data_IF_846419638283
#
_entry.id   IF_846419638283
#
_cell.length_a   1.000
_cell.length_b   1.000
_cell.length_c   1.000
_cell.angle_alpha   90.00
_cell.angle_beta   90.00
_cell.angle_gamma   90.00
#
_symmetry.space_group_name_H-M   'P 1'
#
loop_
_entity.id
_entity.type
_entity.pdbx_description
1 polymer ?
#
# COMPACT_ATOMS: atom_id res chain seq x y z
N UNK A 1 -11.78 6.09 -17.63
CA UNK A 1 -12.73 5.60 -16.79
C UNK A 1 -12.85 4.77 -15.83
N UNK A 2 -12.58 4.70 -14.28
CA UNK A 2 -12.42 3.52 -13.68
C UNK A 2 -14.31 3.00 -13.90
N UNK A 3 -14.49 1.64 -13.45
CA UNK A 3 -15.21 0.98 -13.04
C UNK A 3 -16.56 1.95 -13.00
N UNK A 4 -17.57 1.81 -13.91
CA UNK A 4 -18.91 2.58 -13.58
C UNK A 4 -18.68 3.93 -13.63
N UNK A 5 -17.70 5.31 -14.01
CA UNK A 5 -18.00 6.40 -14.44
C UNK A 5 -16.80 6.82 -13.26
N UNK A 6 -16.38 6.31 -11.87
CA UNK A 6 -16.08 6.54 -11.03
C UNK A 6 -14.22 7.22 -11.66
N UNK A 7 -13.72 8.12 -10.89
CA UNK A 7 -12.19 8.21 -10.91
C UNK A 7 -11.64 7.58 -9.92
N UNK A 8 -10.24 7.23 -10.14
CA UNK A 8 -9.43 6.59 -9.02
C UNK A 8 -9.76 6.84 -7.84
N UNK A 9 -9.45 7.89 -7.97
CA UNK A 9 -9.47 8.73 -6.33
C UNK A 9 -11.04 8.19 -5.88
N UNK A 10 -11.94 8.12 -6.17
CA UNK A 10 -13.39 7.90 -5.77
C UNK A 10 -13.55 6.81 -5.46
N UNK A 11 -13.50 5.32 -6.12
CA UNK A 11 -12.99 4.34 -6.54
C UNK A 11 -12.26 3.82 -4.93
N UNK A 12 -11.01 4.11 -5.00
CA UNK A 12 -10.42 4.07 -3.58
C UNK A 12 -10.74 4.67 -2.39
N UNK A 13 -11.45 5.65 -2.40
CA UNK A 13 -12.13 6.53 -1.16
C UNK A 13 -13.52 5.43 -0.78
N UNK A 14 -14.49 5.15 -1.82
CA UNK A 14 -15.60 4.11 -1.15
C UNK A 14 -14.67 2.59 -1.26
N UNK A 15 -13.75 2.14 -1.26
CA UNK A 15 -13.18 1.06 -0.52
C UNK A 15 -12.10 1.12 0.59
N UNK A 16 -11.80 2.24 0.79
CA UNK A 16 -10.52 2.22 1.97
C UNK A 16 -11.52 1.98 3.31
N UNK A 17 -11.08 1.85 4.48
CA UNK A 17 -9.94 0.93 4.54
C UNK A 17 -9.81 -0.43 3.97
N UNK A 18 -11.40 -0.88 4.18
CA UNK A 18 -11.39 -2.53 4.38
C UNK A 18 -11.27 -3.24 3.16
N UNK A 19 -11.78 -2.83 1.88
CA UNK A 19 -11.88 -3.29 0.89
C UNK A 19 -11.20 -2.92 0.19
N UNK A 20 -9.91 -2.11 0.36
CA UNK A 20 -8.71 -2.41 -0.38
C UNK A 20 -8.16 -3.14 -1.58
N UNK A 21 -7.99 -4.79 -0.30
CA UNK A 21 -7.18 -5.88 -1.31
C UNK A 21 -8.61 -5.84 -2.55
N UNK A 22 -9.95 -5.82 -2.71
CA UNK A 22 -10.94 -5.96 -3.99
C UNK A 22 -10.76 -5.54 -4.56
N UNK A 23 -10.15 -4.38 -4.57
CA UNK A 23 -9.34 -3.11 -5.84
C UNK A 23 -8.09 -3.24 -6.60
N UNK A 24 -7.16 -3.53 -5.36
CA UNK A 24 -5.46 -3.97 -6.00
C UNK A 24 -5.56 -5.07 -6.54
N UNK A 25 -4.42 -5.02 -7.49
CA UNK A 25 -4.15 -5.65 -8.36
C UNK A 25 -3.50 -7.07 -7.81
N UNK A 26 -3.85 -8.81 -8.12
CA UNK A 26 -3.80 -9.89 -7.84
C UNK A 26 -2.24 -10.11 -7.41
N UNK A 27 -1.84 -9.42 -8.83
CA UNK A 27 -0.24 -9.95 -8.85
C UNK A 27 0.50 -8.87 -7.68
N UNK A 28 0.32 -8.03 -6.76
CA UNK A 28 1.01 -7.13 -5.98
C UNK A 28 1.01 -7.91 -4.88
N UNK A 29 0.19 -9.06 -4.48
CA UNK A 29 0.92 -9.96 -3.74
C UNK A 29 1.07 -11.66 -4.13
N UNK A 30 1.29 -11.61 -5.40
CA UNK A 30 2.02 -12.52 -5.72
C UNK A 30 3.22 -12.21 -5.54
N UNK A 31 4.80 -13.01 -5.07
CA UNK A 31 6.17 -12.92 -5.03
C UNK A 31 5.99 -13.05 -6.71
N UNK A 32 7.24 -12.51 -6.83
CA UNK A 32 7.64 -12.63 -8.48
C UNK A 32 9.13 -13.92 -8.22
N UNK A 33 8.75 -15.11 -8.84
CA UNK A 33 9.18 -16.59 -8.73
C UNK A 33 11.17 -16.29 -8.91
N UNK A 34 11.68 -14.80 -8.86
CA UNK A 34 12.55 -14.13 -9.31
C UNK A 34 13.71 -13.87 -8.22
N UNK A 35 13.21 -13.77 -7.19
CA UNK A 35 13.76 -13.06 -5.94
C UNK A 35 13.82 -14.25 -5.13
N UNK A 36 13.87 -15.28 -5.54
CA UNK A 36 14.30 -16.33 -4.50
C UNK A 36 15.87 -16.61 -4.13
N UNK A 37 16.48 -16.33 -3.15
CA UNK A 37 17.43 -16.42 -2.08
C UNK A 37 17.13 -17.80 -2.02
N UNK A 38 18.03 -18.46 -2.37
CA UNK A 38 17.99 -20.62 -2.13
C UNK A 38 17.90 -20.60 -0.82
N UNK A 39 16.54 -20.17 0.06
CA UNK A 39 16.31 -20.98 1.55
C UNK A 39 15.19 -20.78 1.18
N UNK A 40 14.37 -22.21 0.22
CA UNK A 40 13.14 -22.51 0.27
C UNK A 40 12.91 -23.24 2.11
N UNK A 41 12.12 -22.21 2.57
CA UNK A 41 11.58 -22.45 3.60
C UNK A 41 10.17 -21.40 3.63
N UNK A 42 9.25 -21.70 3.23
CA UNK A 42 7.54 -20.62 4.06
C UNK A 42 7.87 -19.31 3.54
N UNK A 43 6.92 -18.91 2.51
CA UNK A 43 6.57 -17.26 2.58
C UNK A 43 5.09 -17.18 3.51
N UNK A 44 5.83 -16.97 5.21
CA UNK A 44 4.89 -17.19 5.91
C UNK A 44 3.83 -15.93 5.63
N UNK A 45 2.82 -16.16 6.07
CA UNK A 45 1.07 -14.93 6.30
C UNK A 45 1.94 -13.72 6.79
N UNK A 46 2.95 -13.20 7.80
CA UNK A 46 3.64 -12.38 8.05
C UNK A 46 3.47 -11.65 6.41
N UNK A 47 3.84 -11.84 5.42
CA UNK A 47 4.20 -11.00 4.33
C UNK A 47 3.26 -10.20 3.40
N UNK A 48 1.93 -11.30 3.55
CA UNK A 48 0.53 -10.65 2.79
C UNK A 48 0.01 -9.67 3.73
N UNK A 49 -0.05 -9.33 4.91
CA UNK A 49 0.01 -8.98 5.65
C UNK A 49 0.40 -7.61 5.97
N UNK A 50 1.65 -7.02 5.87
CA UNK A 50 2.91 -6.37 5.46
C UNK A 50 2.41 -5.32 4.30
N UNK A 51 1.98 -6.17 2.98
CA UNK A 51 1.74 -6.03 2.09
C UNK A 51 0.84 -5.07 2.09
N UNK A 52 -0.04 -5.65 3.19
CA UNK A 52 -2.02 -5.34 3.03
C UNK A 52 -1.52 -3.65 3.73
N UNK A 53 -1.04 -3.72 5.21
CA UNK A 53 -0.25 -2.58 5.52
C UNK A 53 -0.10 -1.11 4.77
N UNK A 54 0.72 -1.87 3.83
CA UNK A 54 1.65 -0.95 2.67
C UNK A 54 0.65 -0.20 2.61
N UNK A 55 -0.15 -1.44 1.64
CA UNK A 55 -0.85 -0.90 0.78
C UNK A 55 -2.12 0.65 0.74
N UNK A 56 -2.64 -0.14 2.33
CA UNK A 56 -3.84 0.93 3.14
C UNK A 56 -3.13 2.32 3.31
N UNK A 57 -1.65 2.26 3.74
CA UNK A 57 -1.13 3.28 3.95
C UNK A 57 -0.56 4.09 3.09
N UNK A 58 -0.07 3.92 2.03
CA UNK A 58 0.18 4.63 0.72
C UNK A 58 -1.20 5.34 0.20
N UNK A 59 -2.14 4.33 0.28
CA UNK A 59 -3.57 4.94 -0.37
C UNK A 59 -3.88 5.89 0.46
N UNK A 60 -3.91 5.80 2.07
CA UNK A 60 -4.53 6.89 2.82
C UNK A 60 -3.74 8.00 2.48
N UNK A 61 -2.39 7.92 1.94
CA UNK A 61 -1.74 9.15 1.45
C UNK A 61 -1.58 9.87 0.37
N UNK A 62 -2.16 8.43 -0.77
CA UNK A 62 -2.91 9.17 -1.82
C UNK A 62 -4.00 10.00 -2.06
N UNK A 63 -4.69 9.46 -1.16
CA UNK A 63 -6.39 9.81 -1.08
C UNK A 63 -6.26 11.67 -0.29
N UNK A 64 -5.44 11.63 0.59
CA UNK A 64 -4.91 13.22 0.51
C UNK A 64 -4.08 13.80 -0.10
N UNK A 65 -3.50 13.39 -1.00
CA UNK A 65 -2.92 13.92 -2.13
C UNK A 65 -3.48 14.61 -2.73
N UNK A 66 -4.52 13.84 -3.05
CA UNK A 66 -5.42 14.06 -4.50
C UNK A 66 -6.47 14.45 -3.98
N UNK A 67 -7.00 14.90 -3.23
CA UNK A 67 -7.94 15.99 -2.76
C UNK A 67 -8.23 17.30 -3.49
N UNK A 68 -9.39 17.09 -4.20
CA UNK A 68 -9.76 18.26 -5.03
C UNK A 68 -9.58 19.46 -4.83
N UNK A 69 -9.79 19.80 -3.64
CA UNK A 69 -9.31 21.07 -3.55
C UNK A 69 -7.62 21.77 -3.32
N UNK A 70 -7.09 22.24 -3.49
CA UNK A 70 -5.39 22.60 -3.97
C UNK A 70 -5.09 22.62 -2.08
N UNK A 71 -5.83 23.26 -1.54
CA UNK A 71 -5.38 23.63 0.10
C UNK A 71 -5.80 22.45 1.17
N UNK A 72 -6.63 21.46 0.61
CA UNK A 72 -6.79 20.22 1.20
C UNK A 72 -5.62 19.32 1.26
N UNK A 73 -4.72 19.33 0.03
CA UNK A 73 -3.58 18.66 -0.28
C UNK A 73 -2.52 19.22 0.66
N UNK A 74 -1.84 17.78 1.48
CA UNK A 74 -0.39 18.14 2.10
C UNK A 74 0.57 18.80 1.24
N UNK A 75 1.31 19.34 2.02
CA UNK A 75 2.57 19.56 1.34
C UNK A 75 3.47 18.57 0.96
N UNK A 76 4.24 18.77 -0.15
CA UNK A 76 4.64 17.67 -0.57
C UNK A 76 6.58 17.21 0.27
N UNK A 77 6.58 18.69 1.17
CA UNK A 77 7.78 18.10 2.28
C UNK A 77 6.81 17.19 3.51
N UNK A 78 5.77 17.46 3.86
CA UNK A 78 5.04 16.41 4.46
C UNK A 78 4.91 15.21 4.13
N UNK A 79 4.45 15.12 2.53
CA UNK A 79 3.76 13.87 2.22
C UNK A 79 5.34 12.86 2.28
N UNK A 80 6.70 13.57 1.75
CA UNK A 80 7.84 12.37 2.06
C UNK A 80 8.18 12.62 3.42
N UNK A 81 8.04 12.89 4.60
CA UNK A 81 8.23 12.53 5.92
C UNK A 81 7.02 11.32 6.01
N UNK A 82 5.89 11.59 5.32
CA UNK A 82 5.06 10.51 5.47
C UNK A 82 5.52 9.20 4.98
N UNK A 83 6.14 9.11 3.86
CA UNK A 83 6.13 7.70 3.05
C UNK A 83 7.33 7.37 3.58
N UNK A 84 8.81 8.05 3.93
CA UNK A 84 9.58 7.51 4.92
C UNK A 84 9.24 6.72 5.64
N UNK A 85 8.34 7.36 6.67
CA UNK A 85 7.73 6.63 7.99
C UNK A 85 7.18 4.94 7.88
N UNK A 86 6.63 4.99 6.58
CA UNK A 86 5.67 4.10 5.50
C UNK A 86 6.80 3.04 5.07
N UNK A 87 7.80 3.41 4.25
CA UNK A 87 9.14 2.59 4.09
C UNK A 87 9.65 2.21 5.58
N UNK A 88 10.23 2.83 6.33
CA UNK A 88 10.66 2.11 7.87
C UNK A 88 9.91 1.08 8.29
N UNK A 89 8.46 1.27 8.39
CA UNK A 89 7.58 0.25 9.08
C UNK A 89 7.53 -1.25 8.33
N UNK A 90 7.87 -0.85 7.05
CA UNK A 90 7.44 -1.99 6.21
C UNK A 90 8.74 -3.07 6.24
N UNK A 91 10.01 -2.06 5.80
CA UNK A 91 11.13 -2.78 6.51
C UNK A 91 11.61 -3.15 7.52
N UNK A 92 10.76 -2.57 8.53
CA UNK A 92 10.77 -3.48 10.05
C UNK A 92 9.59 -4.57 10.24
N UNK A 93 9.25 -4.71 9.70
CA UNK A 93 7.64 -5.85 9.74
C UNK A 93 8.21 -6.79 8.59
N UNK A 94 8.81 -6.57 7.65
CA UNK A 94 9.63 -7.79 6.50
C UNK A 94 10.82 -8.30 7.79
N UNK A 95 11.62 -7.62 8.38
CA UNK A 95 12.68 -7.86 9.33
C UNK A 95 12.30 -8.85 11.05
N UNK A 96 11.07 -8.20 11.28
CA UNK A 96 10.63 -9.17 12.76
C UNK A 96 9.86 -10.39 12.29
N UNK A 97 9.29 -10.76 11.05
CA UNK A 97 9.19 -12.03 10.28
C UNK A 97 9.66 -13.03 10.66
N UNK A 98 11.32 -12.73 10.65
CA UNK A 98 12.72 -13.63 10.51
C UNK A 98 13.57 -14.22 12.07
N UNK A 99 12.16 -13.90 13.51
CA UNK A 99 12.87 -14.06 14.23
C UNK A 99 11.44 -14.96 14.70
#
# INVERSE_FOLDING_TARGET
MFSSGSSIRQWVDESFPHAILKIADGNLFMDDEETHSDDGDNIELGDAQAKHKCLSSVLELGLICSSEMPKERMTMKDVVVRLNKIKMKLVSLARASIH
#
